data_IF_814148159011
#
_entry.id   IF_814148159011
#
_cell.length_a   1.000
_cell.length_b   1.000
_cell.length_c   1.000
_cell.angle_alpha   90.00
_cell.angle_beta   90.00
_cell.angle_gamma   90.00
#
_symmetry.space_group_name_H-M   'P 1'
#
loop_
_entity.id
_entity.type
_entity.pdbx_description
1 polymer ?
#
# COMPACT_ATOMS: atom_id res chain seq x y z
N UNK A 1 -32.72 -8.79 11.28
CA UNK A 1 -33.21 -7.44 10.25
C UNK A 1 -32.02 -6.49 11.52
N UNK A 2 -30.74 -5.94 10.75
CA UNK A 2 -29.64 -5.58 10.93
C UNK A 2 -29.91 -4.03 11.20
N UNK A 3 -29.71 -3.59 12.13
CA UNK A 3 -30.20 -1.82 11.77
C UNK A 3 -29.11 -0.85 10.90
N UNK A 4 -30.05 -0.24 10.33
CA UNK A 4 -29.03 0.66 9.32
C UNK A 4 -28.02 1.47 10.24
N UNK A 5 -28.15 1.72 11.17
CA UNK A 5 -26.72 2.62 12.07
C UNK A 5 -25.50 1.53 12.10
N UNK A 6 -25.77 -0.04 12.01
CA UNK A 6 -24.33 -0.49 12.00
C UNK A 6 -23.25 -0.18 10.62
N UNK A 7 -24.19 0.04 9.41
CA UNK A 7 -23.45 0.72 7.47
C UNK A 7 -22.86 2.51 8.07
N UNK A 8 -23.39 2.68 9.19
CA UNK A 8 -22.98 4.28 9.24
C UNK A 8 -21.88 4.47 10.11
N UNK A 9 -21.95 3.12 10.80
CA UNK A 9 -20.26 3.51 11.90
C UNK A 9 -19.43 2.94 10.80
N UNK A 10 -19.73 1.75 10.23
CA UNK A 10 -18.51 1.61 8.93
C UNK A 10 -17.95 2.47 8.31
N UNK A 11 -18.82 3.24 8.11
CA UNK A 11 -18.08 4.43 6.70
C UNK A 11 -17.57 5.96 7.61
N UNK A 12 -18.39 5.23 9.02
CA UNK A 12 -17.43 6.78 9.42
C UNK A 12 -16.07 6.18 10.05
N UNK A 13 -15.72 5.43 10.26
CA UNK A 13 -14.56 4.76 10.73
C UNK A 13 -13.48 4.84 9.75
N UNK A 14 -13.94 5.25 9.02
CA UNK A 14 -12.80 4.94 7.52
C UNK A 14 -12.49 6.83 7.09
N UNK A 15 -12.60 7.43 7.69
CA UNK A 15 -12.27 8.75 7.51
C UNK A 15 -10.99 9.32 7.76
N UNK A 16 -10.13 9.09 6.85
CA UNK A 16 -8.70 9.44 6.85
C UNK A 16 -8.63 10.59 7.56
N UNK A 17 -8.08 11.05 8.84
CA UNK A 17 -7.72 12.17 9.49
C UNK A 17 -6.32 12.52 8.56
N UNK A 18 -6.18 13.25 8.17
CA UNK A 18 -5.31 14.14 7.27
C UNK A 18 -4.46 14.98 8.78
N UNK A 19 -3.39 14.47 8.60
CA UNK A 19 -2.42 15.25 9.67
C UNK A 19 -1.31 16.15 9.57
N UNK A 20 -2.34 17.60 9.39
CA UNK A 20 -1.88 18.81 9.22
C UNK A 20 -1.00 18.76 10.36
N UNK A 21 0.53 19.33 9.48
CA UNK A 21 1.63 20.02 10.95
C UNK A 21 1.18 20.66 11.53
N UNK A 22 1.07 21.04 12.72
CA UNK A 22 1.35 22.26 13.96
C UNK A 22 1.91 21.88 15.09
N UNK A 23 3.22 21.81 15.33
CA UNK A 23 3.87 21.64 16.74
C UNK A 23 3.59 22.99 17.43
N UNK A 24 2.75 22.97 18.15
CA UNK A 24 2.51 24.11 19.08
C UNK A 24 3.13 23.09 20.68
N UNK A 25 4.54 23.93 20.44
CA UNK A 25 5.04 23.93 22.21
C UNK A 25 4.62 24.74 22.76
N UNK A 26 3.59 24.03 23.78
CA UNK A 26 3.04 24.46 24.94
C UNK A 26 4.54 24.02 26.26
N UNK A 27 4.69 25.02 26.73
CA UNK A 27 5.54 24.77 28.42
C UNK A 27 4.79 24.29 29.23
N UNK A 28 5.38 23.11 29.97
CA UNK A 28 4.82 22.82 30.88
C UNK A 28 6.07 22.53 32.18
N UNK A 29 6.48 23.20 32.99
CA UNK A 29 7.59 23.21 34.19
C UNK A 29 7.56 21.92 34.76
N UNK A 30 8.48 20.83 34.95
CA UNK A 30 8.95 20.09 36.48
C UNK A 30 10.20 19.91 36.57
N UNK A 31 10.50 20.97 37.26
CA UNK A 31 12.03 20.67 38.50
C UNK A 31 13.03 19.31 37.87
N UNK A 32 14.22 20.12 37.56
CA UNK A 32 15.33 19.28 37.40
C UNK A 32 15.60 18.76 38.81
N UNK A 33 16.00 17.30 38.80
CA UNK A 33 17.16 16.80 39.54
C UNK A 33 18.24 16.19 38.67
N UNK A 34 18.71 16.93 39.04
CA UNK A 34 21.11 16.69 38.02
C UNK A 34 21.18 15.11 38.37
N UNK A 35 21.56 14.26 37.47
CA UNK A 35 22.44 12.64 37.62
C UNK A 35 23.21 12.51 36.77
N UNK A 36 24.14 12.79 36.88
CA UNK A 36 25.95 12.47 35.79
C UNK A 36 25.78 12.33 34.59
N UNK A 37 26.29 12.16 33.78
CA UNK A 37 25.81 11.99 31.93
C UNK A 37 26.59 10.54 31.67
N UNK A 38 25.25 9.82 30.93
CA UNK A 38 24.87 9.31 30.52
C UNK A 38 25.03 9.73 29.23
N UNK A 39 26.02 9.18 28.84
CA UNK A 39 26.35 9.22 27.07
C UNK A 39 24.87 9.20 25.94
N UNK A 40 24.99 10.27 25.62
CA UNK A 40 23.96 10.90 24.77
C UNK A 40 23.66 9.72 23.27
N UNK A 41 22.90 8.48 23.78
CA UNK A 41 22.25 7.48 23.07
C UNK A 41 21.38 8.53 22.12
N UNK A 42 21.58 8.99 21.02
CA UNK A 42 20.56 8.52 19.86
C UNK A 42 19.36 9.47 19.95
N UNK A 43 18.98 9.78 20.77
CA UNK A 43 17.32 10.52 20.79
C UNK A 43 16.90 11.03 19.81
N UNK A 44 18.18 11.50 18.89
CA UNK A 44 18.18 12.12 17.56
C UNK A 44 18.31 11.84 16.24
N UNK A 45 19.33 10.01 16.27
CA UNK A 45 19.03 9.78 15.31
C UNK A 45 17.75 9.29 14.41
N UNK A 46 17.47 10.52 13.83
CA UNK A 46 17.22 10.05 12.24
C UNK A 46 15.71 9.32 11.95
N UNK A 47 14.93 9.61 11.60
CA UNK A 47 13.85 9.04 10.65
C UNK A 47 14.88 8.07 10.00
N UNK A 48 13.84 6.24 10.42
CA UNK A 48 14.87 5.57 10.06
C UNK A 48 15.18 5.75 8.73
N UNK A 49 16.56 4.89 7.63
CA UNK A 49 16.78 5.39 6.35
C UNK A 49 15.58 5.02 5.56
N UNK A 50 14.81 3.43 6.20
CA UNK A 50 13.65 3.52 5.44
C UNK A 50 12.24 3.99 5.16
N UNK A 51 12.29 4.77 6.89
CA UNK A 51 11.21 6.05 6.93
C UNK A 51 11.14 7.07 5.81
N UNK A 52 12.31 7.54 5.43
CA UNK A 52 13.32 8.44 4.61
C UNK A 52 12.85 8.24 3.39
N UNK A 53 12.94 7.04 2.73
CA UNK A 53 13.14 6.47 1.38
C UNK A 53 11.59 6.66 1.19
N UNK A 54 10.83 5.63 2.26
CA UNK A 54 9.05 5.77 1.71
C UNK A 54 8.40 7.18 2.03
N UNK A 55 9.07 8.22 2.25
CA UNK A 55 8.14 9.29 2.86
C UNK A 55 8.89 10.40 0.89
N UNK A 56 10.06 9.60 0.48
CA UNK A 56 10.38 10.45 -1.00
C UNK A 56 9.88 9.44 -2.02
N UNK A 57 9.44 7.85 -1.72
CA UNK A 57 8.60 7.73 -2.97
C UNK A 57 7.06 8.06 -2.75
N UNK A 58 6.46 8.30 -1.82
CA UNK A 58 5.39 8.91 -1.57
C UNK A 58 5.44 10.32 -2.56
N UNK A 59 6.17 11.32 -2.30
CA UNK A 59 6.04 12.18 -3.18
C UNK A 59 6.62 12.01 -4.19
N UNK A 60 7.00 11.39 -4.58
CA UNK A 60 7.23 10.96 -6.46
C UNK A 60 5.96 10.11 -6.65
N UNK A 61 5.35 9.19 -5.79
CA UNK A 61 3.88 8.67 -6.18
C UNK A 61 2.83 9.47 -6.20
N UNK A 62 2.87 10.92 -5.87
CA UNK A 62 2.00 11.75 -5.56
C UNK A 62 2.06 12.58 -6.98
N UNK A 63 3.27 13.10 -7.53
CA UNK A 63 3.84 13.51 -8.51
C UNK A 63 3.08 12.67 -9.52
N UNK A 64 3.50 11.76 -9.54
CA UNK A 64 3.34 10.46 -11.25
C UNK A 64 1.40 10.36 -10.98
N UNK A 65 0.98 9.90 -10.03
CA UNK A 65 0.02 10.30 -10.50
C UNK A 65 -1.49 11.41 -10.21
N UNK A 66 -0.76 12.44 -10.22
CA UNK A 66 -1.25 13.74 -10.53
C UNK A 66 -0.87 14.12 -11.65
N UNK A 67 0.23 13.54 -12.43
CA UNK A 67 0.74 14.41 -13.36
C UNK A 67 0.79 13.13 -14.78
N UNK A 68 -0.41 12.05 -14.44
CA UNK A 68 -0.51 10.79 -15.98
C UNK A 68 -2.04 10.69 -15.66
N UNK A 69 -2.64 10.38 -16.91
CA UNK A 69 -3.69 10.51 -17.08
C UNK A 69 -4.21 8.32 -17.24
N UNK A 70 -4.95 8.07 -16.69
CA UNK A 70 -5.79 6.96 -16.24
C UNK A 70 -5.10 5.78 -17.28
N UNK A 71 -5.13 5.88 -18.86
CA UNK A 71 -4.39 5.02 -19.40
C UNK A 71 -2.91 4.92 -19.54
N UNK A 72 -2.24 5.76 -18.84
CA UNK A 72 -0.82 5.70 -18.93
C UNK A 72 -0.45 5.58 -17.64
N UNK A 73 -0.91 5.51 -17.04
CA UNK A 73 -0.94 5.27 -15.26
C UNK A 73 -1.63 2.98 -15.64
N UNK A 74 -1.91 2.55 -16.13
CA UNK A 74 -2.09 1.68 -16.22
C UNK A 74 -0.85 1.09 -17.27
N UNK A 75 -0.60 1.19 -18.16
CA UNK A 75 0.45 1.00 -19.24
C UNK A 75 1.32 0.89 -18.27
N UNK A 76 2.16 1.99 -17.63
CA UNK A 76 3.02 2.18 -16.63
C UNK A 76 3.20 0.98 -15.50
N UNK A 77 2.32 0.97 -15.19
CA UNK A 77 1.91 0.02 -13.79
C UNK A 77 1.73 -1.89 -14.67
N UNK A 78 1.56 -1.89 -15.78
CA UNK A 78 2.01 -3.18 -16.45
C UNK A 78 3.49 -3.76 -16.78
N UNK A 79 4.50 -2.36 -16.91
CA UNK A 79 5.87 -2.02 -17.28
C UNK A 79 6.04 -2.22 -16.06
N UNK A 80 6.21 -1.68 -15.19
CA UNK A 80 6.57 -2.00 -13.59
C UNK A 80 6.46 -3.12 -13.08
N UNK A 81 4.97 -4.02 -13.21
CA UNK A 81 4.67 -5.58 -12.56
C UNK A 81 5.76 -6.39 -13.55
N UNK A 82 5.61 -6.24 -14.74
CA UNK A 82 6.46 -7.15 -15.23
C UNK A 82 8.28 -7.07 -15.59
N UNK A 83 8.57 -5.86 -14.53
CA UNK A 83 9.89 -5.55 -14.76
C UNK A 83 10.71 -6.13 -13.08
N UNK A 84 9.34 -6.05 -12.21
CA UNK A 84 9.77 -6.74 -10.58
C UNK A 84 9.37 -7.98 -10.73
N UNK A 85 8.48 -8.47 -11.48
CA UNK A 85 8.03 -9.92 -10.79
C UNK A 85 7.58 -10.62 -12.30
N UNK A 86 7.38 -10.24 -13.50
CA UNK A 86 6.86 -10.72 -14.78
C UNK A 86 8.25 -11.31 -15.56
N UNK A 87 7.70 -11.10 -16.70
CA UNK A 87 8.48 -12.45 -17.25
C UNK A 87 9.93 -11.23 -17.53
N UNK A 88 9.61 -10.11 -17.97
CA UNK A 88 11.23 -9.05 -18.24
C UNK A 88 11.96 -9.55 -16.97
N UNK A 89 11.33 -9.90 -15.62
CA UNK A 89 12.69 -9.68 -14.48
C UNK A 89 13.27 -11.04 -14.13
N UNK A 90 12.30 -12.17 -14.75
CA UNK A 90 13.16 -13.35 -14.76
C UNK A 90 13.88 -13.62 -16.07
N UNK A 91 13.85 -13.14 -17.27
CA UNK A 91 14.63 -12.83 -18.23
C UNK A 91 16.02 -12.17 -17.75
N UNK A 92 16.23 -11.47 -16.89
CA UNK A 92 17.56 -10.28 -16.32
C UNK A 92 17.54 -10.90 -14.88
N UNK A 93 17.28 -11.63 -14.51
CA UNK A 93 17.57 -12.34 -12.97
C UNK A 93 19.16 -11.90 -12.97
N UNK A 94 19.87 -12.48 -14.03
CA UNK A 94 21.61 -12.14 -13.54
C UNK A 94 22.07 -10.65 -13.40
N UNK A 95 21.20 -9.63 -14.30
CA UNK A 95 21.41 -8.42 -13.93
C UNK A 95 20.96 -7.77 -12.81
N UNK A 96 20.11 -7.89 -12.25
CA UNK A 96 19.33 -7.88 -10.83
C UNK A 96 19.97 -8.19 -10.07
N UNK A 97 20.41 -9.51 -9.85
CA UNK A 97 21.67 -10.02 -8.86
C UNK A 97 22.76 -9.33 -8.71
N UNK A 98 22.98 -8.58 -9.61
CA UNK A 98 24.42 -7.55 -9.77
C UNK A 98 24.36 -6.52 -9.59
N UNK A 99 23.30 -6.00 -9.43
CA UNK A 99 22.42 -4.51 -9.15
C UNK A 99 22.65 -4.03 -7.41
N UNK A 100 23.92 -2.97 -7.77
CA UNK A 100 24.78 -2.23 -6.27
C UNK A 100 23.44 -1.30 -5.94
N UNK A 101 22.72 -0.63 -5.33
CA UNK A 101 22.73 0.35 -4.40
C UNK A 101 23.83 2.03 -4.85
N UNK A 102 23.20 2.81 -5.35
CA UNK A 102 24.14 4.12 -5.68
C UNK A 102 24.23 5.03 -4.40
N UNK A 103 24.86 4.39 -3.07
CA UNK A 103 24.97 4.98 -1.62
C UNK A 103 26.12 4.62 -0.95
N UNK A 104 26.59 5.03 -0.35
CA UNK A 104 27.63 4.81 0.80
C UNK A 104 26.59 4.21 2.06
N UNK A 105 25.14 4.05 2.32
CA UNK A 105 24.36 3.80 3.32
C UNK A 105 24.21 2.55 3.85
N UNK A 106 25.30 1.94 4.74
CA UNK A 106 25.31 0.89 5.06
C UNK A 106 24.02 0.23 4.80
N UNK A 107 22.95 0.71 5.41
CA UNK A 107 21.61 -0.31 5.27
C UNK A 107 20.83 0.02 4.34
N UNK A 108 20.95 0.48 3.62
CA UNK A 108 20.71 0.37 1.72
C UNK A 108 21.29 -0.77 1.17
N UNK A 109 22.63 -0.89 1.07
CA UNK A 109 23.52 -1.74 0.64
C UNK A 109 23.38 -2.99 1.60
N UNK A 110 23.01 -3.35 2.50
CA UNK A 110 22.91 -4.67 3.76
C UNK A 110 21.49 -4.54 3.27
N UNK A 111 20.04 -4.20 2.87
CA UNK A 111 18.83 -4.54 2.81
C UNK A 111 18.93 -4.94 1.26
N UNK A 112 19.30 -4.08 -0.18
CA UNK A 112 19.90 -4.70 -1.24
C UNK A 112 20.42 -5.99 -1.32
N UNK A 113 21.28 -6.46 -0.73
CA UNK A 113 22.32 -7.84 -0.05
C UNK A 113 20.71 -8.58 0.02
N UNK A 114 20.33 -8.74 1.35
CA UNK A 114 19.54 -9.44 1.60
C UNK A 114 17.86 -9.59 0.60
N UNK A 115 17.48 -8.62 -0.19
CA UNK A 115 16.74 -8.99 -1.44
C UNK A 115 17.64 -9.38 -2.35
N UNK A 116 18.68 -9.72 -2.78
CA UNK A 116 19.19 -10.65 -4.01
C UNK A 116 19.67 -12.23 -3.19
N UNK A 117 19.29 -12.06 -1.73
CA UNK A 117 19.50 -13.62 -1.27
C UNK A 117 17.77 -13.95 -1.07
N UNK A 118 16.99 -13.05 -0.95
CA UNK A 118 15.38 -13.35 -1.21
C UNK A 118 15.23 -13.81 -2.50
N UNK A 119 15.48 -12.98 -3.61
CA UNK A 119 15.23 -13.51 -4.62
C UNK A 119 15.67 -14.53 -5.01
N UNK A 120 16.69 -15.42 -4.48
CA UNK A 120 17.75 -16.21 -4.91
C UNK A 120 17.21 -17.33 -3.77
N UNK A 121 16.26 -17.52 -2.96
CA UNK A 121 15.41 -18.67 -2.31
C UNK A 121 16.81 -18.61 -1.05
N UNK A 122 17.47 -18.11 -0.47
CA UNK A 122 18.41 -18.45 0.65
C UNK A 122 17.97 -17.11 1.29
N UNK A 123 17.65 -16.08 1.16
CA UNK A 123 17.25 -14.88 2.26
C UNK A 123 15.68 -15.03 2.81
N UNK A 124 15.36 -14.34 3.88
CA UNK A 124 13.89 -13.97 4.00
C UNK A 124 13.66 -12.25 2.95
N UNK A 125 12.58 -12.19 2.79
CA UNK A 125 12.22 -11.26 2.37
C UNK A 125 12.33 -9.66 3.14
N UNK A 126 13.04 -8.65 2.98
CA UNK A 126 13.42 -7.59 4.13
C UNK A 126 12.59 -6.50 4.49
N UNK A 127 11.33 -6.78 3.23
CA UNK A 127 9.98 -6.53 3.56
C UNK A 127 8.86 -6.86 4.27
N UNK A 128 9.31 -7.58 4.97
CA UNK A 128 8.32 -8.46 5.78
C UNK A 128 7.48 -7.81 6.78
N UNK A 129 6.22 -7.70 6.80
CA UNK A 129 5.62 -7.26 8.27
C UNK A 129 5.73 -5.57 7.59
N UNK A 130 5.77 -5.15 6.52
CA UNK A 130 5.33 -3.64 5.97
C UNK A 130 3.83 -3.38 5.97
N UNK A 131 3.21 -2.87 5.71
CA UNK A 131 1.58 -2.53 5.56
C UNK A 131 1.55 -2.38 3.52
N UNK A 132 0.69 -2.60 2.59
CA UNK A 132 0.23 -3.10 1.61
C UNK A 132 0.69 -1.11 0.73
N UNK A 133 0.17 -0.21 1.69
CA UNK A 133 0.95 1.12 1.07
C UNK A 133 2.23 1.31 1.22
N UNK A 134 2.74 0.78 2.29
CA UNK A 134 4.24 0.96 2.37
C UNK A 134 4.96 0.18 1.00
N UNK A 135 4.37 -1.10 0.82
CA UNK A 135 5.33 -2.14 -0.31
C UNK A 135 4.53 -1.45 -1.70
N UNK A 136 3.40 -0.47 -1.83
CA UNK A 136 3.32 -0.19 -2.86
C UNK A 136 4.13 1.17 -3.12
N UNK A 137 4.45 1.72 -2.50
CA UNK A 137 5.58 2.89 -2.41
C UNK A 137 6.97 2.56 -3.03
N UNK A 138 7.20 1.17 -2.03
CA UNK A 138 8.58 0.28 -2.81
C UNK A 138 8.44 -0.12 -4.37
N UNK A 139 7.24 -0.47 -4.59
CA UNK A 139 6.96 -1.33 -5.60
C UNK A 139 7.07 -0.86 -6.94
N UNK A 140 6.46 1.00 -6.95
CA UNK A 140 5.89 1.72 -8.11
C UNK A 140 7.16 2.79 -7.94
N UNK A 141 8.20 2.83 -7.23
CA UNK A 141 9.53 3.90 -7.60
C UNK A 141 10.18 3.24 -8.01
N UNK A 142 10.36 3.68 -9.77
CA UNK A 142 11.06 3.73 -10.55
C UNK A 142 12.28 4.85 -10.36
N UNK A 143 12.42 5.51 -9.95
CA UNK A 143 13.12 7.10 -9.83
C UNK A 143 13.55 6.97 -8.53
N UNK A 144 13.57 5.85 -7.22
CA UNK A 144 14.09 5.91 -6.47
C UNK A 144 15.21 5.30 -6.38
N UNK A 145 16.16 4.88 -4.89
CA UNK A 145 17.19 4.14 -4.78
C UNK A 145 17.09 2.43 -4.60
N UNK A 146 16.04 2.07 -4.78
CA UNK A 146 15.57 1.01 -4.61
C UNK A 146 16.04 -0.30 -5.50
N UNK A 147 16.93 -1.00 -5.72
CA UNK A 147 17.38 -2.22 -6.78
C UNK A 147 16.13 -2.85 -7.41
N UNK A 148 15.98 -3.64 -8.38
CA UNK A 148 15.10 -4.05 -8.42
C UNK A 148 14.94 -5.51 -7.88
N UNK A 149 15.56 -5.97 -7.53
CA UNK A 149 15.57 -7.38 -6.27
C UNK A 149 14.82 -6.77 -4.78
N UNK A 150 14.88 -5.26 -4.65
CA UNK A 150 14.06 -4.77 -3.31
C UNK A 150 12.72 -4.91 -4.33
N UNK A 151 12.38 -4.31 -5.17
CA UNK A 151 11.22 -4.03 -5.69
C UNK A 151 10.45 -5.23 -6.03
N UNK A 152 11.38 -6.08 -6.30
CA UNK A 152 10.61 -7.70 -6.13
C UNK A 152 10.01 -8.13 -5.07
N UNK A 153 11.03 -8.09 -4.37
CA UNK A 153 10.94 -8.81 -2.67
C UNK A 153 9.75 -7.18 -2.19
N UNK A 154 9.34 -6.30 -2.39
CA UNK A 154 8.12 -5.60 -2.17
C UNK A 154 6.67 -6.16 -2.81
N UNK A 155 6.98 -6.08 -3.70
CA UNK A 155 6.40 -6.94 -4.69
C UNK A 155 5.59 -8.31 -4.28
N UNK A 156 5.92 -9.50 -4.34
CA UNK A 156 6.03 -10.20 -3.05
C UNK A 156 5.37 -10.57 -2.06
N UNK A 157 6.24 -9.87 -1.40
CA UNK A 157 5.14 -9.18 0.00
C UNK A 157 3.34 -8.76 0.20
N UNK A 158 3.69 -7.76 -0.75
CA UNK A 158 2.43 -6.87 -1.31
C UNK A 158 1.27 -8.20 -2.08
N UNK A 159 1.94 -9.25 -2.92
CA UNK A 159 0.87 -9.77 -3.11
C UNK A 159 0.52 -11.49 -2.36
N UNK A 160 1.43 -11.46 -1.51
CA UNK A 160 0.95 -12.58 -0.77
C UNK A 160 -0.18 -11.53 0.14
N UNK A 161 0.12 -10.73 0.70
CA UNK A 161 -0.83 -10.20 1.62
C UNK A 161 -2.26 -9.98 0.49
N UNK A 162 -2.69 -9.67 -0.16
CA UNK A 162 -3.55 -9.38 -1.18
C UNK A 162 -3.97 -10.94 -1.74
N UNK A 163 -3.17 -12.33 -2.14
CA UNK A 163 -3.72 -13.15 -2.01
C UNK A 163 -4.70 -13.78 -0.56
N UNK A 164 -4.05 -13.27 0.75
CA UNK A 164 -4.47 -13.79 1.40
C UNK A 164 -6.34 -13.47 1.93
N UNK A 165 -6.03 -12.02 1.38
CA UNK A 165 -7.39 -11.21 1.34
C UNK A 165 -8.48 -11.75 0.81
N UNK A 166 -7.30 -11.92 -0.41
CA UNK A 166 -8.54 -12.69 -1.88
C UNK A 166 -9.35 -13.79 -1.25
N UNK A 167 -8.34 -14.70 -0.47
CA UNK A 167 -8.87 -16.25 -0.38
C UNK A 167 -10.35 -16.05 0.71
N UNK A 168 -9.88 -14.70 1.70
CA UNK A 168 -10.89 -14.83 2.51
C UNK A 168 -11.79 -13.95 2.26
N UNK A 169 -12.00 -13.05 1.23
CA UNK A 169 -13.18 -12.30 0.44
C UNK A 169 -13.75 -13.17 0.05
N UNK A 170 -13.22 -14.56 -0.92
CA UNK A 170 -14.07 -15.25 -1.83
C UNK A 170 -14.59 -16.43 -0.82
N UNK A 171 -14.13 -16.86 0.04
CA UNK A 171 -14.87 -17.38 1.34
C UNK A 171 -16.40 -16.79 1.67
N UNK A 172 -16.07 -15.43 2.03
CA UNK A 172 -17.23 -14.91 2.71
C UNK A 172 -17.83 -14.61 1.84
N UNK A 173 -17.86 -14.47 0.88
CA UNK A 173 -19.04 -14.70 -0.68
C UNK A 173 -19.51 -15.05 -0.93
N UNK A 174 -19.33 -16.90 -0.54
CA UNK A 174 -20.07 -17.90 -0.48
C UNK A 174 -20.97 -18.18 0.65
N UNK A 175 -19.76 -18.31 1.78
CA UNK A 175 -20.65 -18.45 3.14
C UNK A 175 -21.85 -17.07 3.20
N UNK A 176 -22.09 -16.02 2.36
CA UNK A 176 -22.73 -14.89 3.08
C UNK A 176 -23.81 -15.24 2.21
N UNK A 177 -23.78 -15.82 0.62
CA UNK A 177 -24.66 -16.08 -0.06
C UNK A 177 -25.54 -17.40 0.17
N UNK A 178 -24.87 -18.33 1.35
CA UNK A 178 -25.30 -19.55 1.29
C UNK A 178 -26.53 -19.56 3.19
N UNK A 179 -26.25 -18.39 3.56
CA UNK A 179 -26.40 -17.91 4.73
C UNK A 179 -27.82 -17.10 4.33
N UNK A 180 -27.73 -16.19 3.31
CA UNK A 180 -28.92 -14.92 3.13
C UNK A 180 -29.52 -14.65 1.64
N UNK A 181 -28.79 -15.60 0.87
CA UNK A 181 -29.18 -15.84 -0.52
C UNK A 181 -29.16 -14.64 -1.26
N UNK A 182 -27.55 -13.70 -0.92
CA UNK A 182 -26.95 -12.75 -1.32
C UNK A 182 -26.08 -12.59 -0.51
N UNK A 183 -24.86 -11.46 -1.37
CA UNK A 183 -23.57 -11.06 -1.24
C UNK A 183 -22.97 -9.97 -0.93
N UNK A 184 -24.11 -9.70 -0.59
CA UNK A 184 -24.19 -7.75 -0.63
C UNK A 184 -23.24 -6.98 0.02
N UNK A 185 -22.75 -7.55 1.42
CA UNK A 185 -21.81 -7.28 2.29
C UNK A 185 -20.50 -7.22 1.87
N UNK A 186 -20.11 -8.56 1.30
CA UNK A 186 -18.92 -8.94 0.61
C UNK A 186 -18.78 -8.30 -0.29
N UNK A 187 -19.57 -7.95 -1.68
CA UNK A 187 -19.64 -6.96 -2.27
C UNK A 187 -19.10 -5.29 -2.06
N UNK A 188 -20.14 -5.09 -1.26
CA UNK A 188 -19.45 -3.50 -0.62
C UNK A 188 -18.13 -3.58 0.30
N UNK A 189 -17.39 -4.68 0.45
CA UNK A 189 -15.78 -4.98 0.85
C UNK A 189 -14.98 -4.87 -0.19
N UNK A 190 -15.62 -5.20 -1.39
CA UNK A 190 -14.60 -5.75 -2.33
C UNK A 190 -14.46 -4.09 -3.07
N UNK A 191 -15.43 -3.34 -3.02
CA UNK A 191 -15.76 -2.27 -3.55
C UNK A 191 -14.79 -0.94 -2.67
N UNK A 192 -14.94 -0.99 -1.01
CA UNK A 192 -14.10 -1.04 -0.41
C UNK A 192 -13.01 -0.65 -0.82
N UNK A 193 -12.51 -1.51 -0.85
CA UNK A 193 -10.58 -2.41 -1.15
C UNK A 193 -10.46 -1.66 -2.57
N UNK A 194 -11.33 -1.68 -3.75
CA UNK A 194 -11.14 -1.09 -4.36
C UNK A 194 -10.80 0.50 -4.68
N UNK A 195 -11.79 1.46 -4.09
CA UNK A 195 -11.44 3.07 -3.86
C UNK A 195 -10.67 2.91 -2.93
N UNK A 196 -9.85 2.35 -2.09
CA UNK A 196 -8.59 2.35 -1.28
C UNK A 196 -7.53 2.31 -2.47
N UNK A 197 -7.45 1.66 -3.37
CA UNK A 197 -6.14 1.60 -4.44
C UNK A 197 -5.49 2.86 -4.84
N UNK A 198 -4.22 2.85 -4.53
CA UNK A 198 -3.90 4.39 -5.68
C UNK A 198 -4.07 4.35 -7.30
N UNK A 199 -4.40 5.80 -7.34
CA UNK A 199 -4.29 5.86 -9.10
C UNK A 199 -3.67 4.88 -10.43
N UNK A 200 -2.55 4.40 -9.34
CA UNK A 200 -1.98 3.29 -10.67
C UNK A 200 -2.30 2.15 -10.94
N UNK A 201 -2.89 2.00 -9.23
CA UNK A 201 -3.51 0.43 -9.15
C UNK A 201 -4.73 0.11 -9.48
N UNK A 202 -5.61 1.43 -9.29
CA UNK A 202 -6.76 2.05 -10.36
C UNK A 202 -7.11 1.48 -11.39
N UNK A 203 -5.94 2.05 -12.36
CA UNK A 203 -5.78 2.39 -13.69
C UNK A 203 -5.80 0.99 -14.59
N UNK A 204 -5.31 0.07 -13.35
CA UNK A 204 -5.12 -1.76 -14.72
C UNK A 204 -6.49 -2.63 -14.38
N UNK A 205 -7.79 -1.77 -13.73
CA UNK A 205 -9.05 -2.16 -14.03
C UNK A 205 -9.68 -1.45 -15.05
N UNK A 206 -10.97 -2.19 -15.78
CA UNK A 206 -11.72 -1.28 -16.49
C UNK A 206 -12.11 -0.25 -16.00
N UNK A 207 -12.73 0.58 -16.73
CA UNK A 207 -13.26 2.15 -16.06
C UNK A 207 -14.78 1.36 -15.35
N UNK A 208 -15.32 0.37 -15.78
CA UNK A 208 -16.91 0.09 -15.52
C UNK A 208 -16.64 -0.43 -14.42
N UNK A 209 -15.30 -0.68 -13.54
CA UNK A 209 -15.18 -2.11 -12.60
C UNK A 209 -16.29 -1.95 -11.71
N UNK A 210 -16.05 -1.29 -11.26
CA UNK A 210 -17.47 -0.18 -9.74
C UNK A 210 -18.51 -1.12 -10.15
N UNK A 211 -19.09 -0.65 -11.41
CA UNK A 211 -20.63 -0.70 -12.14
C UNK A 211 -20.67 -2.08 -12.23
N UNK A 212 -19.70 -3.07 -12.69
CA UNK A 212 -20.15 -4.47 -13.14
C UNK A 212 -20.18 -5.36 -11.65
N UNK A 213 -19.17 -4.85 -10.45
CA UNK A 213 -19.34 -5.46 -9.51
C UNK A 213 -20.50 -5.18 -8.95
N UNK A 214 -21.10 -3.86 -8.38
CA UNK A 214 -22.26 -3.49 -8.61
C UNK A 214 -23.51 -4.30 -9.62
N UNK A 215 -23.57 -4.48 -10.23
CA UNK A 215 -24.22 -4.97 -11.37
C UNK A 215 -24.59 -5.81 -10.81
N UNK A 216 -24.10 -6.97 -10.48
CA UNK A 216 -24.83 -8.35 -9.46
C UNK A 216 -25.71 -8.53 -8.20
N UNK A 217 -25.68 -7.31 -7.77
CA UNK A 217 -26.81 -7.22 -6.84
C UNK A 217 -27.16 -5.77 -7.19
N UNK A 218 -28.24 -5.18 -6.89
CA UNK A 218 -29.21 -4.05 -6.94
C UNK A 218 -28.68 -3.23 -5.78
N UNK A 219 -29.02 -3.96 -4.53
CA UNK A 219 -28.76 -3.19 -3.32
C UNK A 219 -27.13 -2.29 -3.04
N UNK A 220 -26.26 -3.13 -3.96
CA UNK A 220 -24.87 -2.39 -3.86
C UNK A 220 -24.93 -1.22 -5.18
N UNK A 221 -25.94 -1.10 -6.11
CA UNK A 221 -25.77 -0.34 -6.80
C UNK A 221 -26.59 1.20 -6.10
N UNK A 222 -27.63 0.82 -4.87
CA UNK A 222 -28.53 1.78 -4.30
C UNK A 222 -27.41 2.40 -3.41
N UNK A 223 -26.72 1.44 -2.62
CA UNK A 223 -25.54 2.63 -1.91
C UNK A 223 -24.33 3.07 -2.58
N UNK A 224 -24.31 2.57 -3.46
CA UNK A 224 -23.27 3.93 -4.16
C UNK A 224 -23.59 4.94 -4.43
N UNK A 225 -25.23 5.19 -5.16
CA UNK A 225 -25.86 6.21 -5.69
C UNK A 225 -25.93 6.69 -4.02
N UNK A 226 -26.09 6.19 -3.12
CA UNK A 226 -26.87 7.34 -2.03
C UNK A 226 -25.35 8.19 -1.01
N UNK A 227 -24.47 6.96 -1.33
CA UNK A 227 -22.78 7.76 -1.12
C UNK A 227 -22.63 8.60 -2.16
N UNK A 228 -22.68 8.72 -3.58
CA UNK A 228 -21.97 9.91 -4.39
C UNK A 228 -22.86 11.31 -3.90
N UNK A 229 -24.43 10.90 -3.76
CA UNK A 229 -25.23 11.97 -3.65
C UNK A 229 -25.31 12.73 -2.09
N UNK A 230 -24.39 12.10 -0.71
CA UNK A 230 -23.58 12.75 0.44
C UNK A 230 -22.60 13.22 0.11
N UNK A 231 -21.97 12.92 -1.13
CA UNK A 231 -20.25 14.27 -0.77
C UNK A 231 -21.04 15.44 -1.65
N UNK A 232 -21.72 15.52 -2.08
CA UNK A 232 -22.28 16.25 -2.97
C UNK A 232 -23.00 17.71 -2.35
N UNK A 233 -23.50 17.34 -0.56
CA UNK A 233 -23.99 18.57 -0.13
C UNK A 233 -23.40 18.75 0.92
#
# INVERSE_FOLDING_TARGET
MIDNNSISSFLASNTIKTVAKTASVAAGNTTVKELAPTTANSDTATLSTLAKQLNDSAARADARDSGLGFKELGTLAKDIIDKVGGTSYYANRKLHDAEVPKTDDPALIERARQATEFANGTGKNPFAGLSQDQLRLVIYDEGGDYTVNERNAAYLENHDLEQAWKRDVTKRYVDEYNETGKSTDTLLMILAHYDELPPIEKAQYPNNYAANLASGDSSVLEALKTSSSSVVS
#
